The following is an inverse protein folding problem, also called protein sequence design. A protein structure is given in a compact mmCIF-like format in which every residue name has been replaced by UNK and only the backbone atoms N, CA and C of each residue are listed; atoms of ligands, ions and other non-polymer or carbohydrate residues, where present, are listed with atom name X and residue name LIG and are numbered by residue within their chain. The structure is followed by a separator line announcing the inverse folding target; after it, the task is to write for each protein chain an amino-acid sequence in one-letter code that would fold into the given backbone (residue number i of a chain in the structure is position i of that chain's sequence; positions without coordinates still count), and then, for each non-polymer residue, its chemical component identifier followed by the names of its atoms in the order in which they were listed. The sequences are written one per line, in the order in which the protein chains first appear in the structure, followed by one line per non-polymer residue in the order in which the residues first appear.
data_IF_619582970632
#
_entry.id   IF_619582970632
#
_cell.length_a   1.000
_cell.length_b   1.000
_cell.length_c   1.000
_cell.angle_alpha   90.00
_cell.angle_beta   90.00
_cell.angle_gamma   90.00
#
_symmetry.space_group_name_H-M   'P 1'
#
loop_
_entity.id
_entity.type
_entity.pdbx_description
1 polymer ?
2 non-polymer ?
3 water ?
#
# COMPACT_ATOMS: atom_id res chain seq x y z
N UNK A 5 15.34 -0.87 -6.46
CA UNK A 5 13.96 -0.29 -6.50
C UNK A 5 13.95 1.21 -6.17
N UNK A 6 12.89 1.93 -6.58
CA UNK A 6 12.77 3.38 -6.36
C UNK A 6 12.69 3.65 -4.86
N UNK A 7 13.16 4.82 -4.44
CA UNK A 7 13.11 5.09 -3.03
C UNK A 7 11.69 5.48 -2.65
N UNK A 8 11.16 4.77 -1.70
CA UNK A 8 9.84 5.07 -1.17
C UNK A 8 10.04 5.46 0.26
N UNK A 9 9.37 6.50 0.67
CA UNK A 9 9.44 6.97 2.03
C UNK A 9 8.05 6.90 2.66
N UNK A 10 8.08 6.91 4.02
CA UNK A 10 6.85 6.88 4.81
C UNK A 10 6.60 8.28 5.35
N UNK A 11 5.54 8.88 4.86
CA UNK A 11 5.12 10.19 5.27
C UNK A 11 3.96 10.01 6.19
N UNK A 12 4.22 9.83 7.48
CA UNK A 12 3.14 9.69 8.41
C UNK A 12 2.20 10.87 8.42
N UNK A 13 2.75 12.09 8.29
CA UNK A 13 1.94 13.31 8.33
C UNK A 13 0.89 13.39 7.21
N UNK A 14 1.14 12.67 6.10
CA UNK A 14 0.17 12.60 5.05
C UNK A 14 -0.48 11.19 4.93
N UNK A 15 -0.29 10.33 5.94
CA UNK A 15 -0.74 8.89 5.94
C UNK A 15 -0.47 8.19 4.62
N UNK A 16 0.77 8.26 4.18
CA UNK A 16 1.09 7.70 2.89
C UNK A 16 2.49 7.23 2.82
N UNK A 17 2.69 6.26 1.95
CA UNK A 17 4.02 5.94 1.44
C UNK A 17 4.12 6.60 0.09
N UNK A 18 5.27 7.17 -0.22
CA UNK A 18 5.36 7.98 -1.42
C UNK A 18 6.76 7.92 -1.99
N UNK A 19 6.84 8.23 -3.28
CA UNK A 19 8.17 8.50 -3.85
C UNK A 19 8.76 9.72 -3.20
N UNK A 20 10.04 9.88 -3.29
CA UNK A 20 10.63 10.99 -2.64
C UNK A 20 10.19 12.34 -3.15
N UNK A 21 9.85 12.39 -4.44
CA UNK A 21 9.33 13.62 -5.03
C UNK A 21 7.86 13.85 -4.71
N UNK A 22 7.25 12.95 -3.90
CA UNK A 22 5.85 13.12 -3.47
C UNK A 22 4.83 12.87 -4.56
N UNK A 23 5.24 12.50 -5.77
CA UNK A 23 4.33 12.50 -6.87
C UNK A 23 3.48 11.24 -6.95
N UNK A 24 4.01 10.12 -6.49
CA UNK A 24 3.29 8.86 -6.50
C UNK A 24 3.19 8.37 -5.09
N UNK A 25 2.04 7.85 -4.70
CA UNK A 25 1.84 7.50 -3.33
C UNK A 25 0.77 6.48 -3.16
N UNK A 26 0.77 5.86 -1.99
CA UNK A 26 -0.33 5.03 -1.52
C UNK A 26 -0.74 5.55 -0.18
N UNK A 27 -2.01 5.85 -0.03
CA UNK A 27 -2.57 6.42 1.18
C UNK A 27 -3.31 5.39 1.97
N UNK A 28 -3.27 5.53 3.28
CA UNK A 28 -3.97 4.60 4.13
C UNK A 28 -4.70 5.32 5.23
N UNK A 29 -5.56 4.55 5.91
CA UNK A 29 -6.27 4.97 7.13
C UNK A 29 -6.04 3.88 8.11
N UNK A 30 -5.66 4.23 9.32
CA UNK A 30 -5.55 3.24 10.36
C UNK A 30 -6.82 3.07 11.14
N UNK A 31 -7.10 1.84 11.49
CA UNK A 31 -8.29 1.52 12.24
C UNK A 31 -7.96 0.54 13.34
N UNK A 32 -8.86 0.44 14.30
CA UNK A 32 -8.84 -0.51 15.41
C UNK A 32 -7.57 -0.36 16.18
N UNK A 33 -7.37 0.84 16.72
CA UNK A 33 -6.24 1.11 17.60
C UNK A 33 -4.94 0.77 16.95
N UNK A 34 -4.84 1.11 15.67
CA UNK A 34 -3.62 0.94 14.92
C UNK A 34 -3.35 -0.47 14.45
N UNK A 35 -4.30 -1.38 14.56
CA UNK A 35 -4.12 -2.78 14.18
C UNK A 35 -4.45 -3.09 12.75
N UNK A 36 -5.14 -2.19 12.07
CA UNK A 36 -5.59 -2.46 10.70
C UNK A 36 -5.22 -1.27 9.86
N UNK A 37 -4.59 -1.48 8.71
CA UNK A 37 -4.22 -0.45 7.75
C UNK A 37 -5.11 -0.62 6.56
N UNK A 38 -5.98 0.37 6.32
CA UNK A 38 -6.85 0.32 5.18
C UNK A 38 -6.11 1.08 4.09
N UNK A 39 -5.71 0.37 3.04
CA UNK A 39 -5.06 0.97 1.90
C UNK A 39 -6.15 1.48 1.02
N UNK A 40 -6.29 2.79 1.00
CA UNK A 40 -7.47 3.39 0.42
C UNK A 40 -7.24 3.93 -0.98
N UNK A 41 -5.99 4.28 -1.35
CA UNK A 41 -5.83 4.92 -2.58
C UNK A 41 -4.36 4.85 -3.01
N UNK A 42 -4.13 4.41 -4.22
CA UNK A 42 -2.81 4.40 -4.86
C UNK A 42 -2.87 5.35 -6.01
N UNK A 43 -1.89 6.25 -6.13
CA UNK A 43 -1.88 7.23 -7.17
C UNK A 43 -0.49 7.24 -7.85
N UNK A 44 -0.48 7.04 -9.14
CA UNK A 44 0.73 7.21 -9.92
C UNK A 44 0.32 8.10 -11.10
N UNK A 45 0.93 9.26 -11.25
CA UNK A 45 0.57 10.11 -12.40
C UNK A 45 0.99 9.46 -13.68
N UNK A 46 0.31 9.79 -14.75
CA UNK A 46 0.61 9.22 -16.05
C UNK A 46 2.08 9.33 -16.45
N UNK A 47 2.74 10.45 -16.11
CA UNK A 47 4.16 10.65 -16.51
C UNK A 47 5.08 9.76 -15.71
N UNK A 48 4.60 9.10 -14.68
CA UNK A 48 5.40 8.19 -13.87
C UNK A 48 5.02 6.75 -14.10
N UNK A 49 4.09 6.47 -14.99
CA UNK A 49 3.70 5.09 -15.27
C UNK A 49 4.81 4.36 -16.01
N UNK A 50 4.82 3.05 -15.85
CA UNK A 50 5.79 2.22 -16.50
C UNK A 50 7.03 1.98 -15.69
N UNK A 51 7.08 2.48 -14.47
CA UNK A 51 8.21 2.33 -13.60
C UNK A 51 7.95 1.36 -12.49
N UNK A 52 6.83 0.68 -12.50
CA UNK A 52 6.51 -0.24 -11.45
C UNK A 52 6.14 0.41 -10.14
N UNK A 53 5.83 1.70 -10.14
CA UNK A 53 5.68 2.40 -8.86
C UNK A 53 4.50 1.93 -8.09
N UNK A 54 3.37 1.65 -8.72
CA UNK A 54 2.21 1.23 -7.93
C UNK A 54 2.57 0.01 -7.12
N UNK A 55 3.22 -0.96 -7.76
CA UNK A 55 3.57 -2.17 -7.06
C UNK A 55 4.63 -1.89 -6.01
N UNK A 56 5.62 -1.07 -6.31
CA UNK A 56 6.61 -0.78 -5.30
C UNK A 56 5.99 -0.07 -4.08
N UNK A 57 5.03 0.82 -4.33
CA UNK A 57 4.33 1.46 -3.23
C UNK A 57 3.59 0.44 -2.38
N UNK A 58 2.89 -0.48 -3.07
CA UNK A 58 2.22 -1.54 -2.33
C UNK A 58 3.18 -2.34 -1.53
N UNK A 59 4.30 -2.75 -2.08
CA UNK A 59 5.24 -3.52 -1.30
C UNK A 59 5.67 -2.73 -0.08
N UNK A 60 5.95 -1.45 -0.22
CA UNK A 60 6.36 -0.69 0.94
C UNK A 60 5.30 -0.72 2.01
N UNK A 61 4.04 -0.55 1.63
CA UNK A 61 2.95 -0.55 2.63
C UNK A 61 2.80 -1.91 3.25
N UNK A 62 2.86 -2.97 2.45
CA UNK A 62 2.70 -4.34 2.97
C UNK A 62 3.88 -4.67 3.86
N UNK A 63 5.08 -4.31 3.50
CA UNK A 63 6.21 -4.58 4.38
C UNK A 63 6.05 -3.86 5.69
N UNK A 64 5.59 -2.62 5.66
CA UNK A 64 5.36 -1.89 6.88
C UNK A 64 4.32 -2.65 7.73
N UNK A 65 3.20 -3.02 7.14
CA UNK A 65 2.15 -3.71 7.90
C UNK A 65 2.68 -5.03 8.45
N UNK A 66 3.40 -5.77 7.63
CA UNK A 66 3.91 -7.07 8.06
C UNK A 66 4.84 -6.89 9.18
N UNK A 67 5.75 -5.94 9.11
CA UNK A 67 6.70 -5.75 10.17
C UNK A 67 6.06 -5.39 11.47
N UNK A 68 4.93 -4.67 11.40
CA UNK A 68 4.26 -4.14 12.59
C UNK A 68 3.11 -5.04 13.00
N UNK A 69 2.93 -6.19 12.37
CA UNK A 69 1.78 -7.06 12.72
C UNK A 69 0.40 -6.44 12.53
N UNK A 70 0.28 -5.61 11.53
CA UNK A 70 -0.93 -4.91 11.13
C UNK A 70 -1.56 -5.69 10.00
N UNK A 71 -2.87 -5.83 9.98
CA UNK A 71 -3.57 -6.42 8.85
C UNK A 71 -4.01 -5.33 7.92
N UNK A 72 -4.28 -5.73 6.70
CA UNK A 72 -4.58 -4.79 5.65
C UNK A 72 -5.98 -4.96 5.11
N UNK A 73 -6.64 -3.86 4.84
CA UNK A 73 -7.83 -3.87 4.02
C UNK A 73 -7.40 -3.33 2.67
N UNK A 74 -7.65 -4.09 1.62
CA UNK A 74 -7.26 -3.68 0.28
C UNK A 74 -8.40 -2.93 -0.37
N UNK A 75 -8.68 -1.72 0.13
CA UNK A 75 -9.82 -0.97 -0.37
C UNK A 75 -9.56 -0.45 -1.76
N UNK A 76 -8.31 0.05 -1.97
CA UNK A 76 -7.81 0.51 -3.24
C UNK A 76 -8.02 -0.56 -4.32
N UNK A 77 -8.55 -0.17 -5.46
CA UNK A 77 -8.72 -1.12 -6.56
C UNK A 77 -7.39 -1.61 -7.12
N UNK A 78 -6.35 -0.81 -7.08
CA UNK A 78 -5.08 -1.35 -7.53
C UNK A 78 -4.64 -2.49 -6.61
N UNK A 79 -4.73 -2.29 -5.32
CA UNK A 79 -4.28 -3.30 -4.36
C UNK A 79 -5.09 -4.56 -4.56
N UNK A 80 -6.40 -4.42 -4.64
CA UNK A 80 -7.27 -5.60 -4.70
C UNK A 80 -7.25 -6.27 -6.06
N UNK A 81 -7.25 -5.48 -7.14
CA UNK A 81 -7.44 -6.07 -8.46
C UNK A 81 -6.21 -6.41 -9.18
N UNK A 82 -5.08 -5.78 -8.74
CA UNK A 82 -3.86 -5.98 -9.44
C UNK A 82 -2.77 -6.53 -8.53
N UNK A 83 -2.46 -5.79 -7.43
CA UNK A 83 -1.34 -6.21 -6.63
C UNK A 83 -1.55 -7.58 -6.01
N UNK A 84 -2.67 -7.77 -5.31
CA UNK A 84 -2.83 -9.01 -4.59
C UNK A 84 -2.93 -10.25 -5.49
N UNK A 85 -3.68 -10.19 -6.56
CA UNK A 85 -3.74 -11.37 -7.41
C UNK A 85 -2.42 -11.71 -8.02
N UNK A 86 -1.60 -10.71 -8.30
CA UNK A 86 -0.28 -10.93 -8.89
C UNK A 86 0.77 -11.28 -7.88
N UNK A 87 0.48 -11.04 -6.59
CA UNK A 87 1.43 -11.23 -5.50
C UNK A 87 0.77 -11.93 -4.40
N UNK A 88 0.34 -13.17 -4.64
CA UNK A 88 -0.50 -13.81 -3.65
C UNK A 88 0.21 -14.14 -2.35
N UNK A 89 1.54 -14.11 -2.34
CA UNK A 89 2.21 -14.36 -1.07
C UNK A 89 1.90 -13.29 -0.02
N UNK A 90 1.38 -12.12 -0.46
CA UNK A 90 0.99 -11.09 0.47
C UNK A 90 -0.40 -11.28 0.99
N UNK A 91 -1.18 -12.18 0.43
CA UNK A 91 -2.54 -12.35 0.86
C UNK A 91 -2.70 -12.61 2.37
N UNK A 92 -1.82 -13.35 3.03
CA UNK A 92 -2.03 -13.56 4.48
C UNK A 92 -2.08 -12.28 5.28
N UNK A 93 -1.58 -11.17 4.76
CA UNK A 93 -1.65 -9.92 5.49
C UNK A 93 -3.05 -9.34 5.51
N UNK A 94 -3.89 -9.74 4.59
CA UNK A 94 -5.23 -9.16 4.46
C UNK A 94 -6.05 -9.60 5.65
N UNK A 95 -6.80 -8.64 6.19
CA UNK A 95 -7.73 -8.94 7.30
C UNK A 95 -8.62 -10.07 6.83
N UNK A 96 -8.83 -11.04 7.72
CA UNK A 96 -9.53 -12.29 7.36
C UNK A 96 -10.95 -12.09 7.00
N UNK A 97 -11.55 -11.01 7.44
CA UNK A 97 -12.95 -10.81 7.13
C UNK A 97 -13.19 -10.15 5.78
N UNK A 98 -12.13 -9.68 5.14
CA UNK A 98 -12.27 -9.02 3.87
C UNK A 98 -13.03 -9.79 2.81
N UNK A 99 -12.66 -10.99 2.42
CA UNK A 99 -11.47 -11.79 2.47
C UNK A 99 -10.21 -11.31 3.16
X LIG B 1 -1.82 4.56 14.56
X LIG C 1 10.34 7.94 -8.45
X LIG D 1 11.18 10.40 -6.48
X LIG E 1 -6.55 3.52 14.70
X LIG F 1 3.92 -13.64 -4.63
X LIG G 1 1.46 -5.47 -8.93
X LIG H 1 2.38 2.17 -11.96
X LIG I 1 4.07 0.42 -14.17
X LIG J 1 -3.66 -16.95 -5.13
X LIG K 1 -9.78 -6.17 18.19
X LIG L 1 -5.02 7.36 10.08
#
# INVERSE_FOLDING_TARGET
SATEPPKIVWNEGKRRFETEDHEAFIEYKMRNNGKVMDLVHTYVPSFKRGLGLASHLCVAAFEHASSHSISIIPSCSYVSDTFLPRNPSWKPLIHSEVFKSSI
BR BR
BR BR
BR BR
BR BR
BR BR
BR BR
BR BR
BR BR
BR BR
BR BR
BR BR
#
